data_IF_698810032939
#
_entry.id   IF_698810032939
#
_cell.length_a   1.000
_cell.length_b   1.000
_cell.length_c   1.000
_cell.angle_alpha   90.00
_cell.angle_beta   90.00
_cell.angle_gamma   90.00
#
_symmetry.space_group_name_H-M   'P 1'
#
loop_
_entity.id
_entity.type
_entity.pdbx_description
1 polymer ?
#
# COMPACT_ATOMS: atom_id res chain seq x y z
N UNK A 1 3.77 -5.42 3.65
CA UNK A 1 4.13 -4.18 2.92
C UNK A 1 5.69 -3.32 3.26
N UNK A 2 6.55 -3.44 3.30
CA UNK A 2 7.80 -2.87 3.84
C UNK A 2 7.93 -1.31 3.31
N UNK A 3 8.30 -0.47 4.43
CA UNK A 3 8.22 1.20 3.98
C UNK A 3 10.10 1.22 4.43
N UNK A 4 10.56 2.10 3.59
CA UNK A 4 11.79 2.81 4.28
C UNK A 4 11.97 4.52 4.30
N UNK A 5 12.33 4.51 5.20
CA UNK A 5 12.37 6.30 5.61
C UNK A 5 14.07 6.10 5.65
N UNK A 6 14.75 7.02 4.71
CA UNK A 6 15.92 7.03 5.33
C UNK A 6 16.42 8.76 5.56
N UNK A 7 15.84 9.04 6.91
CA UNK A 7 16.30 10.00 6.90
C UNK A 7 17.13 10.25 7.78
N UNK A 8 17.67 11.26 9.04
CA UNK A 8 18.74 11.73 10.03
C UNK A 8 17.31 10.94 11.38
N UNK A 9 17.85 10.69 12.44
CA UNK A 9 17.43 9.68 13.35
C UNK A 9 16.03 10.64 14.14
N UNK A 10 16.10 11.66 14.30
CA UNK A 10 15.29 12.70 15.33
C UNK A 10 13.93 12.72 14.15
N UNK A 11 14.14 12.80 12.63
CA UNK A 11 13.09 13.08 11.39
C UNK A 11 12.39 11.79 11.29
N UNK A 12 10.64 12.20 11.18
CA UNK A 12 10.21 11.17 10.45
C UNK A 12 9.58 11.23 9.39
N UNK A 13 9.21 10.19 8.14
CA UNK A 13 8.88 10.37 7.18
C UNK A 13 7.02 10.08 7.56
N UNK A 14 6.77 11.04 6.82
CA UNK A 14 5.21 10.97 6.73
C UNK A 14 4.68 10.34 5.39
N UNK A 15 3.63 9.43 5.24
CA UNK A 15 3.56 8.62 3.84
C UNK A 15 2.01 8.57 3.91
N UNK A 16 1.63 7.92 2.82
CA UNK A 16 0.32 7.37 1.86
C UNK A 16 0.79 6.24 1.50
N UNK A 17 -0.25 5.20 1.29
CA UNK A 17 0.21 3.44 0.95
C UNK A 17 -1.08 3.23 0.56
N UNK A 18 -1.15 3.31 -0.75
CA UNK A 18 -2.69 3.16 -1.53
C UNK A 18 -2.43 1.76 -2.35
N UNK A 19 -3.42 0.80 -2.26
CA UNK A 19 -3.48 -0.56 -3.34
C UNK A 19 -4.15 -0.41 -3.94
N UNK A 20 -4.86 -0.70 -5.23
CA UNK A 20 -5.43 -0.09 -6.39
C UNK A 20 -5.40 -1.53 -7.37
N UNK A 21 -6.59 -2.33 -7.56
CA UNK A 21 -6.83 -3.32 -8.30
C UNK A 21 -8.17 -3.10 -9.03
N UNK A 22 -8.15 -3.94 -9.98
CA UNK A 22 -9.78 -4.66 -10.80
C UNK A 22 -10.57 -5.59 -10.42
N UNK A 23 -11.21 -5.13 -9.33
CA UNK A 23 -11.90 -5.95 -8.95
C UNK A 23 -12.84 -6.86 -10.00
N UNK A 24 -13.50 -8.48 -9.20
CA UNK A 24 -14.34 -9.13 -10.49
C UNK A 24 -15.46 -8.08 -10.42
N UNK A 25 -16.38 -8.01 -11.26
CA UNK A 25 -17.69 -8.06 -11.14
C UNK A 25 -18.05 -6.41 -11.09
N UNK A 26 -16.92 -5.57 -11.25
CA UNK A 26 -16.83 -4.16 -11.18
C UNK A 26 -16.77 -3.10 -12.30
N UNK A 27 -16.24 -4.19 -13.76
CA UNK A 27 -15.90 -3.98 -14.84
C UNK A 27 -14.48 -3.71 -14.98
N UNK A 28 -13.74 -2.63 -16.52
CA UNK A 28 -12.33 -2.43 -16.04
C UNK A 28 -11.85 -1.82 -15.32
N UNK A 29 -12.58 -1.02 -14.33
CA UNK A 29 -12.32 0.21 -13.47
C UNK A 29 -11.35 -0.27 -12.57
N UNK A 30 -9.86 0.22 -12.19
CA UNK A 30 -9.41 0.09 -11.64
C UNK A 30 -9.46 0.88 -9.70
N UNK A 31 -9.96 0.21 -9.00
CA UNK A 31 -10.38 0.68 -7.37
C UNK A 31 -9.32 0.84 -6.37
N UNK A 32 -9.47 1.55 -5.65
CA UNK A 32 -8.86 0.99 -4.44
C UNK A 32 -9.58 0.48 -3.20
N UNK A 33 -8.43 -0.71 -3.03
CA UNK A 33 -8.62 -1.50 -2.19
C UNK A 33 -8.11 -1.65 -0.70
N UNK A 34 -7.46 -1.05 -0.68
CA UNK A 34 -6.82 -0.51 0.74
C UNK A 34 -6.03 1.44 0.36
N UNK A 35 -5.86 1.84 1.65
CA UNK A 35 -5.74 2.91 1.64
C UNK A 35 -4.70 3.06 3.82
N UNK A 36 -3.66 3.29 3.62
CA UNK A 36 -2.76 3.16 4.97
C UNK A 36 -1.83 4.94 4.47
N UNK A 37 -2.01 5.49 6.24
CA UNK A 37 -1.36 6.65 6.06
C UNK A 37 -0.67 6.51 7.30
N UNK A 38 0.94 6.47 7.28
CA UNK A 38 1.62 6.33 8.07
C UNK A 38 2.75 7.28 8.49
N UNK A 39 3.58 7.26 9.74
CA UNK A 39 4.16 8.35 10.11
C UNK A 39 5.49 7.31 10.89
N UNK A 40 7.02 7.46 10.22
CA UNK A 40 7.65 6.13 10.33
C UNK A 40 9.01 7.26 10.58
N UNK A 41 9.91 6.70 11.48
CA UNK A 41 11.19 7.02 11.58
C UNK A 41 12.01 6.35 11.06
N UNK A 42 13.55 7.06 11.31
CA UNK A 42 14.44 6.04 10.20
C UNK A 42 14.43 4.63 10.62
N UNK A 43 14.25 4.30 9.32
CA UNK A 43 14.24 2.74 9.13
C UNK A 43 13.24 2.34 8.01
N UNK A 44 13.19 0.49 8.13
CA UNK A 44 12.19 0.21 7.83
C UNK A 44 11.49 -0.38 8.65
N UNK A 45 9.94 -0.52 8.16
CA UNK A 45 8.96 -0.96 9.40
C UNK A 45 7.75 -1.85 8.18
N UNK A 46 7.11 -2.53 9.15
CA UNK A 46 6.20 -3.53 7.99
C UNK A 46 5.06 -2.67 8.56
N UNK A 47 4.28 -2.34 7.83
CA UNK A 47 2.86 -1.69 7.33
C UNK A 47 1.39 -2.99 7.25
N UNK A 48 0.78 -2.73 7.70
CA UNK A 48 -0.52 -3.35 7.59
C UNK A 48 -1.24 -2.70 6.98
N UNK A 49 -2.58 -3.43 6.30
CA UNK A 49 -3.36 -2.59 5.17
C UNK A 49 -4.49 -3.38 5.69
N UNK A 50 -5.92 -2.55 5.91
CA UNK A 50 -7.13 -2.91 6.30
C UNK A 50 -7.50 -3.06 4.50
N UNK A 51 -8.07 -4.49 4.04
CA UNK A 51 -8.57 -4.50 2.73
C UNK A 51 -9.97 -4.23 2.66
N UNK A 52 -10.63 -3.52 1.87
CA UNK A 52 -12.54 -3.14 2.11
C UNK A 52 -12.58 -4.64 1.58
N UNK A 53 -14.28 -4.67 2.03
CA UNK A 53 -14.97 -5.41 1.99
C UNK A 53 -15.11 -6.36 0.50
N UNK A 54 -15.35 -5.66 -0.59
CA UNK A 54 -15.41 -6.24 -1.93
C UNK A 54 -13.90 -7.41 -2.38
N UNK A 55 -12.68 -6.31 -2.32
CA UNK A 55 -11.49 -7.00 -1.89
C UNK A 55 -10.96 -8.05 -1.64
N UNK A 56 -11.80 -8.17 0.20
CA UNK A 56 -11.69 -9.66 0.85
C UNK A 56 -12.57 -10.06 0.46
N UNK A 57 -13.65 -10.52 -0.25
CA UNK A 57 -14.42 -11.03 -1.03
C UNK A 57 -13.74 -11.44 -2.18
N UNK A 58 -13.26 -11.05 -2.92
CA UNK A 58 -12.14 -11.18 -4.48
C UNK A 58 -11.43 -12.22 -4.33
N UNK A 59 -10.83 -11.57 -3.07
CA UNK A 59 -9.45 -12.69 -2.70
C UNK A 59 -9.52 -13.96 -2.30
N UNK A 60 -10.82 -14.15 -1.18
CA UNK A 60 -11.40 -14.77 -0.64
C UNK A 60 -11.91 -15.79 -2.35
N UNK A 61 -12.35 -15.52 -3.13
CA UNK A 61 -12.91 -16.18 -4.54
C UNK A 61 -11.94 -17.06 -4.97
N UNK A 62 -10.61 -15.75 -5.68
CA UNK A 62 -9.65 -15.88 -6.70
C UNK A 62 -8.29 -16.84 -5.84
N UNK A 63 -8.40 -16.54 -4.45
CA UNK A 63 -7.22 -16.89 -3.60
C UNK A 63 -6.01 -16.01 -3.67
N UNK A 64 -6.10 -15.25 -5.03
CA UNK A 64 -5.03 -14.37 -5.26
C UNK A 64 -5.20 -13.06 -6.34
N UNK A 65 -4.56 -11.95 -5.87
CA UNK A 65 -5.22 -10.47 -6.65
C UNK A 65 -3.84 -9.87 -6.79
N UNK A 66 -4.06 -9.26 -7.93
CA UNK A 66 -2.97 -8.36 -8.26
C UNK A 66 -3.32 -6.92 -8.31
N UNK A 67 -3.02 -6.21 -7.31
CA UNK A 67 -2.74 -5.11 -7.06
C UNK A 67 -1.32 -4.26 -7.33
N UNK A 68 -2.07 -3.17 -7.74
CA UNK A 68 -0.80 -1.81 -7.83
C UNK A 68 -0.65 -1.23 -6.52
N UNK A 69 0.32 -1.38 -5.92
CA UNK A 69 0.72 -0.48 -4.74
C UNK A 69 1.80 0.48 -4.80
N UNK A 70 0.91 1.89 -4.69
CA UNK A 70 1.75 3.42 -4.51
C UNK A 70 1.89 3.83 -3.30
N UNK A 71 2.98 4.23 -3.03
CA UNK A 71 3.67 4.69 -1.51
C UNK A 71 4.14 6.17 -1.85
N UNK A 72 3.60 6.62 -1.28
CA UNK A 72 3.32 8.44 -1.08
C UNK A 72 4.66 8.51 -0.16
N UNK A 73 5.55 9.03 0.03
CA UNK A 73 6.79 9.09 1.15
C UNK A 73 7.35 10.94 0.81
N UNK A 74 6.37 11.81 1.73
CA UNK A 74 6.83 12.89 2.63
C UNK A 74 8.05 13.05 3.28
N UNK A 75 9.44 13.42 2.65
CA UNK A 75 10.67 13.07 3.54
C UNK A 75 10.63 15.04 4.57
N UNK A 76 11.12 14.79 5.60
CA UNK A 76 11.18 16.10 6.22
C UNK A 76 11.91 17.16 5.55
N UNK A 77 12.85 17.06 4.82
CA UNK A 77 13.21 18.01 3.46
C UNK A 77 12.61 18.82 2.48
N UNK A 78 11.22 17.95 2.84
CA UNK A 78 10.22 18.63 1.86
C UNK A 78 9.81 17.87 0.60
N UNK A 79 10.57 17.39 0.28
CA UNK A 79 10.44 16.64 -1.18
C UNK A 79 9.49 15.46 -0.94
N UNK A 80 8.51 14.92 -1.79
CA UNK A 80 7.37 13.92 -2.30
C UNK A 80 8.15 13.07 -2.60
N UNK A 81 8.52 11.38 -2.21
CA UNK A 81 9.01 10.55 -3.76
C UNK A 81 7.63 9.72 -3.30
N UNK A 82 7.12 9.68 -4.71
CA UNK A 82 6.08 8.30 -4.74
C UNK A 82 7.04 7.42 -5.62
N UNK A 83 6.52 6.05 -5.32
CA UNK A 83 6.87 4.76 -6.20
C UNK A 83 5.63 3.85 -5.90
N UNK A 84 5.58 3.02 -7.10
CA UNK A 84 4.53 2.79 -7.88
C UNK A 84 5.29 0.89 -8.20
N UNK A 85 4.43 -0.15 -7.64
CA UNK A 85 5.10 -1.75 -7.49
C UNK A 85 3.79 -2.33 -8.12
N UNK A 86 3.70 -3.31 -8.65
CA UNK A 86 2.87 -4.17 -8.84
C UNK A 86 3.13 -5.46 -7.93
N UNK A 87 1.99 -5.84 -7.12
CA UNK A 87 2.38 -6.98 -5.91
C UNK A 87 0.53 -7.44 -5.89
N UNK A 88 1.66 -8.97 -5.64
CA UNK A 88 0.13 -10.35 -5.65
C UNK A 88 0.16 -10.43 -4.40
N UNK A 89 -1.76 -9.90 -4.08
CA UNK A 89 -1.97 -10.38 -2.68
C UNK A 89 -1.88 -12.26 -2.93
N UNK A 90 -1.57 -12.48 -1.76
CA UNK A 90 -2.31 -13.70 -1.92
C UNK A 90 -3.01 -14.46 -0.19
N UNK A 91 -3.80 -14.50 -0.06
CA UNK A 91 -4.70 -15.91 1.27
C UNK A 91 -3.90 -16.24 1.52
N UNK A 92 -3.20 -15.83 2.94
CA UNK A 92 -2.11 -16.85 3.94
C UNK A 92 -3.63 -18.09 4.50
N UNK A 93 -3.45 -18.89 4.47
CA UNK A 93 -4.04 -19.76 4.30
C UNK A 93 -3.66 -20.27 6.31
#
# INVERSE_FOLDING_TARGET
>A
MRVRCATTATARCRGTLTLRERLPGRGRRTTTIARASYSLAAGTRTLTLRLTAPARRALRARATLTATTTVATRQPSGSARSRSRRVTLVRRR
#
